data_IF_593187831780
#
_entry.id   IF_593187831780
#
_cell.length_a   1.000
_cell.length_b   1.000
_cell.length_c   1.000
_cell.angle_alpha   90.00
_cell.angle_beta   90.00
_cell.angle_gamma   90.00
#
_symmetry.space_group_name_H-M   'P 1'
#
loop_
_entity.id
_entity.type
_entity.pdbx_description
1 polymer ?
#
# COMPACT_ATOMS: atom_id res chain seq x y z
N UNK A 1 40.51 56.89 -4.07
CA UNK A 1 40.42 56.83 -5.05
C UNK A 1 39.35 55.67 -6.02
N UNK A 2 37.65 56.07 -5.62
CA UNK A 2 37.40 54.94 -5.65
C UNK A 2 36.57 55.05 -6.68
N UNK A 3 36.03 54.26 -7.97
CA UNK A 3 35.61 54.17 -9.09
C UNK A 3 34.44 52.81 -8.54
N UNK A 4 32.87 53.41 -8.63
CA UNK A 4 32.33 52.36 -8.63
C UNK A 4 31.49 52.37 -10.25
N UNK A 5 30.84 50.94 -9.85
CA UNK A 5 30.36 50.63 -11.44
C UNK A 5 29.09 49.61 -10.53
N UNK A 6 28.20 50.46 -10.85
CA UNK A 6 26.06 50.11 -10.66
C UNK A 6 25.81 48.97 -11.42
N UNK A 7 25.07 48.70 -10.53
CA UNK A 7 23.98 47.62 -11.13
C UNK A 7 23.31 48.13 -11.78
N UNK A 8 22.45 47.98 -13.15
CA UNK A 8 21.55 48.16 -13.70
C UNK A 8 20.58 46.91 -14.10
N UNK A 9 19.26 46.83 -13.02
CA UNK A 9 17.86 46.01 -12.88
C UNK A 9 17.07 46.54 -14.01
N UNK A 10 16.83 45.58 -15.06
CA UNK A 10 15.67 45.88 -16.52
C UNK A 10 14.44 44.78 -15.37
N UNK A 11 13.71 45.44 -15.13
CA UNK A 11 12.42 45.38 -14.78
C UNK A 11 11.62 45.29 -16.43
N UNK A 12 10.76 43.86 -16.64
CA UNK A 12 9.81 43.91 -17.28
C UNK A 12 8.78 43.24 -16.87
N UNK A 13 7.41 43.91 -16.84
CA UNK A 13 6.21 43.85 -16.98
C UNK A 13 5.48 43.14 -17.73
N UNK A 14 5.34 41.75 -17.29
CA UNK A 14 4.29 40.63 -18.26
C UNK A 14 2.75 40.75 -17.35
N UNK A 15 2.01 41.11 -18.56
CA UNK A 15 0.47 41.42 -17.77
C UNK A 15 -0.10 39.99 -16.96
N UNK A 16 -0.94 40.53 -15.82
CA UNK A 16 -2.10 40.11 -15.50
C UNK A 16 -3.06 39.38 -16.53
N UNK A 17 -3.10 37.61 -16.39
CA UNK A 17 -4.17 36.92 -16.85
C UNK A 17 -5.34 36.97 -15.81
N UNK A 18 -6.95 36.98 -16.13
CA UNK A 18 -7.96 37.29 -15.22
C UNK A 18 -7.93 36.18 -14.66
N UNK A 19 -7.68 35.20 -13.64
CA UNK A 19 -7.96 34.44 -12.45
C UNK A 19 -9.50 34.13 -11.97
N UNK A 20 -10.73 33.67 -13.20
CA UNK A 20 -11.65 33.55 -12.85
C UNK A 20 -12.19 32.43 -10.98
N UNK A 21 -11.97 33.31 -10.21
CA UNK A 21 -12.79 32.51 -9.23
C UNK A 21 -13.89 32.27 -9.48
N UNK A 22 -14.55 30.48 -9.46
CA UNK A 22 -15.96 30.44 -9.14
C UNK A 22 -16.11 29.59 -7.58
N UNK A 23 -16.10 30.51 -6.76
CA UNK A 23 -16.46 30.10 -5.62
C UNK A 23 -17.68 29.64 -5.71
N UNK A 24 -18.45 28.23 -5.22
CA UNK A 24 -19.87 27.99 -5.20
C UNK A 24 -20.36 26.67 -4.12
N UNK A 25 -20.21 27.16 -2.66
CA UNK A 25 -21.25 26.37 -1.86
C UNK A 25 -22.26 25.67 -2.47
N UNK A 26 -22.20 24.15 -2.35
CA UNK A 26 -23.27 23.20 -2.71
C UNK A 26 -24.14 22.51 -1.65
N UNK A 27 -25.24 23.22 -1.47
CA UNK A 27 -25.96 22.71 -0.26
C UNK A 27 -27.31 22.44 -1.45
N UNK A 28 -27.82 21.49 -1.59
CA UNK A 28 -28.44 20.98 -1.69
C UNK A 28 -29.10 19.90 -3.08
N UNK A 29 -29.68 18.72 -2.89
CA UNK A 29 -29.42 17.91 -3.75
C UNK A 29 -30.69 17.74 -4.98
N UNK A 30 -30.95 19.22 -5.24
CA UNK A 30 -32.09 20.18 -6.32
C UNK A 30 -30.98 20.30 -7.26
N UNK A 31 -29.56 20.91 -6.83
CA UNK A 31 -28.32 21.63 -7.38
C UNK A 31 -27.88 20.14 -8.38
N UNK A 32 -27.59 19.13 -7.79
CA UNK A 32 -27.24 17.75 -8.86
C UNK A 32 -27.82 17.25 -9.93
N UNK A 33 -29.32 17.33 -9.66
CA UNK A 33 -30.03 17.00 -10.95
C UNK A 33 -29.98 18.21 -11.93
N UNK A 34 -29.41 19.67 -11.65
CA UNK A 34 -29.53 20.43 -12.22
C UNK A 34 -28.00 20.26 -13.07
N UNK A 35 -26.61 20.13 -12.16
CA UNK A 35 -25.69 19.64 -13.17
C UNK A 35 -25.52 18.35 -13.66
N UNK A 36 -26.37 17.30 -13.49
CA UNK A 36 -26.06 16.14 -14.69
C UNK A 36 -27.21 16.52 -15.95
N UNK A 37 -28.30 17.32 -16.26
CA UNK A 37 -28.69 17.91 -17.08
C UNK A 37 -27.95 18.69 -17.91
N UNK A 38 -27.38 19.58 -17.23
CA UNK A 38 -26.13 20.53 -17.72
C UNK A 38 -24.94 19.52 -18.61
N UNK A 39 -24.41 19.11 -17.77
CA UNK A 39 -23.52 18.16 -18.50
C UNK A 39 -23.81 17.15 -20.03
N UNK A 40 -25.02 16.51 -19.80
CA UNK A 40 -25.69 15.80 -21.09
C UNK A 40 -26.17 16.80 -22.01
N UNK A 41 -26.60 18.13 -21.52
CA UNK A 41 -26.98 19.54 -22.15
C UNK A 41 -25.03 19.76 -23.34
N UNK A 42 -24.47 19.65 -22.82
CA UNK A 42 -23.16 19.97 -23.26
C UNK A 42 -22.63 19.09 -24.27
N UNK A 43 -22.37 17.56 -23.63
CA UNK A 43 -22.07 16.65 -24.46
C UNK A 43 -23.24 16.37 -25.62
N UNK A 44 -24.49 16.93 -25.43
CA UNK A 44 -25.01 17.35 -27.06
C UNK A 44 -25.04 18.03 -27.82
N UNK A 45 -24.10 19.02 -27.12
CA UNK A 45 -24.10 20.37 -28.02
C UNK A 45 -22.77 19.92 -28.34
N UNK A 46 -21.62 19.22 -27.78
CA UNK A 46 -20.45 18.49 -28.15
C UNK A 46 -20.55 17.61 -29.39
N UNK A 47 -21.44 16.83 -29.13
CA UNK A 47 -22.02 16.25 -30.47
C UNK A 47 -22.08 16.55 -32.09
N UNK A 48 -23.04 17.63 -31.67
CA UNK A 48 -23.43 18.91 -32.85
C UNK A 48 -22.58 20.07 -33.55
N UNK A 49 -21.70 20.08 -32.43
CA UNK A 49 -20.50 20.84 -33.36
C UNK A 49 -19.51 20.34 -33.78
N UNK A 50 -19.20 18.87 -33.64
CA UNK A 50 -18.45 18.01 -34.40
C UNK A 50 -18.76 18.35 -36.39
N UNK A 51 -17.72 18.62 -36.47
CA UNK A 51 -18.36 18.82 -38.21
C UNK A 51 -18.43 17.94 -39.27
N UNK A 52 -19.70 17.49 -39.51
CA UNK A 52 -20.12 16.75 -40.73
C UNK A 52 -19.44 16.25 -41.52
N UNK A 53 -18.22 16.07 -41.62
CA UNK A 53 -17.42 15.33 -43.03
C UNK A 53 -16.66 14.08 -42.10
N UNK A 54 -16.94 14.00 -40.73
CA UNK A 54 -15.96 13.01 -40.22
C UNK A 54 -17.40 11.83 -39.80
N UNK A 55 -18.62 11.97 -39.56
CA UNK A 55 -19.75 11.21 -39.24
C UNK A 55 -20.00 9.90 -40.17
N UNK A 56 -19.30 10.08 -41.64
CA UNK A 56 -19.78 9.26 -42.60
C UNK A 56 -18.48 8.01 -42.63
N UNK A 57 -17.43 8.00 -42.09
CA UNK A 57 -16.68 6.84 -42.20
C UNK A 57 -16.25 5.94 -41.22
N UNK A 58 -17.25 6.13 -40.03
CA UNK A 58 -17.25 5.41 -38.84
C UNK A 58 -18.94 4.13 -38.50
N UNK A 59 -17.83 2.80 -38.33
CA UNK A 59 -18.96 2.04 -38.67
C UNK A 59 -20.20 1.83 -37.42
N UNK A 60 -21.40 2.42 -37.38
CA UNK A 60 -22.22 2.51 -36.37
C UNK A 60 -22.17 1.43 -35.22
N UNK A 61 -20.95 0.46 -34.79
CA UNK A 61 -20.73 -0.15 -34.04
C UNK A 61 -20.08 0.35 -32.85
N UNK A 62 -18.43 0.89 -33.76
CA UNK A 62 -17.76 1.81 -33.03
C UNK A 62 -18.32 2.75 -32.28
N UNK A 63 -19.75 3.60 -32.80
CA UNK A 63 -20.06 5.04 -32.18
C UNK A 63 -20.71 4.90 -31.18
N UNK A 64 -21.72 3.73 -31.26
CA UNK A 64 -21.74 2.96 -29.75
C UNK A 64 -21.11 2.26 -29.10
N UNK A 65 -20.28 1.87 -29.07
CA UNK A 65 -18.95 1.49 -28.57
C UNK A 65 -18.31 2.47 -27.71
N UNK A 66 -17.64 3.36 -28.84
CA UNK A 66 -17.29 4.94 -27.65
C UNK A 66 -18.26 5.96 -26.64
N UNK A 67 -19.68 5.72 -27.14
CA UNK A 67 -20.81 6.26 -26.41
C UNK A 67 -20.70 5.38 -25.14
N UNK A 68 -20.81 4.29 -24.93
CA UNK A 68 -21.04 3.41 -23.79
C UNK A 68 -20.06 3.82 -23.16
N UNK A 69 -18.67 3.57 -23.81
CA UNK A 69 -17.24 3.84 -23.10
C UNK A 69 -17.13 5.25 -22.25
N UNK A 70 -17.59 6.28 -22.49
CA UNK A 70 -17.95 7.77 -22.31
C UNK A 70 -19.07 7.78 -21.01
N UNK A 71 -19.95 6.85 -21.13
CA UNK A 71 -21.81 7.29 -20.60
C UNK A 71 -20.79 5.77 -18.59
N UNK A 72 -20.34 5.06 -19.18
CA UNK A 72 -19.89 4.55 -18.27
C UNK A 72 -18.89 5.03 -17.68
N UNK A 73 -17.35 5.48 -17.79
CA UNK A 73 -16.68 6.66 -17.37
C UNK A 73 -16.97 7.40 -16.96
N UNK A 74 -18.34 8.46 -17.09
CA UNK A 74 -19.30 9.16 -16.54
C UNK A 74 -19.98 8.53 -14.91
N UNK A 75 -20.82 7.54 -15.23
CA UNK A 75 -21.00 7.31 -14.10
C UNK A 75 -20.43 6.45 -13.13
N UNK A 76 -19.16 6.38 -13.47
CA UNK A 76 -17.77 5.82 -12.49
C UNK A 76 -17.56 7.09 -11.75
N UNK A 77 -17.62 8.68 -12.35
CA UNK A 77 -16.87 9.40 -11.90
C UNK A 77 -17.95 9.83 -10.49
N UNK A 78 -19.34 9.63 -11.35
CA UNK A 78 -20.44 10.20 -10.27
C UNK A 78 -20.66 9.78 -8.96
N UNK A 79 -20.39 7.85 -8.80
CA UNK A 79 -20.80 7.02 -7.72
C UNK A 79 -19.11 7.36 -6.71
N UNK A 80 -18.09 8.18 -7.36
CA UNK A 80 -16.72 7.95 -6.66
C UNK A 80 -17.33 10.06 -5.95
N UNK A 81 -18.13 10.67 -6.68
CA UNK A 81 -18.38 11.87 -6.26
C UNK A 81 -19.31 11.89 -5.08
N UNK A 82 -20.06 10.50 -5.34
CA UNK A 82 -21.17 10.71 -4.12
C UNK A 82 -20.77 10.35 -2.45
N UNK A 83 -19.85 9.44 -3.07
CA UNK A 83 -19.12 8.50 -1.43
C UNK A 83 -18.61 10.01 -0.60
N UNK A 84 -18.49 10.91 -1.59
CA UNK A 84 -17.44 12.25 -0.42
C UNK A 84 -18.79 12.95 0.42
N UNK A 85 -19.38 13.03 1.04
CA UNK A 85 -20.13 13.64 1.95
C UNK A 85 -19.61 14.53 1.97
N UNK A 86 -19.82 15.90 2.96
CA UNK A 86 -18.79 17.39 3.07
C UNK A 86 -18.69 17.10 4.08
N UNK A 87 -17.74 16.92 4.93
CA UNK A 87 -17.34 16.97 6.52
C UNK A 87 -16.84 18.13 6.83
N UNK A 88 -18.55 19.10 7.36
CA UNK A 88 -18.12 20.37 7.80
C UNK A 88 -17.49 20.25 9.49
N UNK A 89 -15.87 20.87 9.16
CA UNK A 89 -15.59 21.26 10.58
C UNK A 89 -15.85 22.50 10.89
N UNK A 90 -16.38 22.89 11.90
CA UNK A 90 -16.55 23.97 12.64
C UNK A 90 -15.14 24.42 13.78
N UNK A 91 -14.40 25.30 12.98
CA UNK A 91 -13.19 25.83 13.81
C UNK A 91 -14.38 26.79 14.84
N UNK A 92 -14.07 26.48 16.38
CA UNK A 92 -13.78 27.68 17.15
C UNK A 92 -12.72 27.49 18.22
N UNK A 93 -12.43 29.00 17.84
CA UNK A 93 -11.81 29.79 18.43
C UNK A 93 -11.93 30.05 20.35
N UNK A 94 -10.79 30.10 21.43
CA UNK A 94 -10.99 30.24 22.63
C UNK A 94 -11.72 31.58 23.01
N UNK A 95 -12.61 31.25 23.73
CA UNK A 95 -13.16 32.13 25.23
C UNK A 95 -13.00 31.86 25.98
N UNK A 96 -12.25 32.67 27.06
CA UNK A 96 -11.60 32.56 28.87
C UNK A 96 -13.30 32.40 29.60
N UNK A 97 -12.69 31.58 30.37
CA UNK A 97 -13.71 31.61 31.84
C UNK A 97 -13.20 31.58 33.02
N UNK A 98 -12.99 32.01 33.48
CA UNK A 98 -12.60 31.29 35.21
C UNK A 98 -13.71 30.07 35.76
N UNK A 99 -13.17 29.30 36.49
CA UNK A 99 -14.44 29.14 37.92
C UNK A 99 -13.47 27.95 38.47
N UNK A 100 -13.32 28.62 39.93
CA UNK A 100 -13.65 28.22 41.41
C UNK A 100 -12.96 26.53 41.54
N UNK A 101 -11.74 26.00 42.04
CA UNK A 101 -11.24 25.17 42.51
C UNK A 101 -12.02 24.70 43.77
N UNK A 102 -12.44 23.49 43.79
CA UNK A 102 -13.56 22.91 44.85
C UNK A 102 -12.76 21.22 44.72
N UNK A 103 -11.50 21.02 45.79
CA UNK A 103 -10.77 19.95 46.46
C UNK A 103 -11.93 19.05 47.24
N UNK A 104 -12.49 18.26 46.39
CA UNK A 104 -13.03 16.73 46.47
C UNK A 104 -11.68 15.73 46.85
N UNK A 105 -11.11 15.00 47.41
CA UNK A 105 -10.68 13.66 47.70
C UNK A 105 -11.56 12.78 47.31
N UNK A 106 -11.01 11.88 46.64
CA UNK A 106 -12.09 10.93 46.17
C UNK A 106 -10.92 10.15 45.93
N UNK A 107 -10.80 9.20 47.40
CA UNK A 107 -9.49 7.65 46.85
C UNK A 107 -10.08 7.17 45.50
N UNK A 108 -8.96 7.35 44.48
CA UNK A 108 -9.03 6.90 43.20
C UNK A 108 -8.73 4.80 43.67
N UNK A 109 -9.42 3.94 44.05
CA UNK A 109 -8.98 2.65 43.93
C UNK A 109 -7.67 2.11 42.47
N UNK A 110 -6.79 1.93 42.96
CA UNK A 110 -5.58 1.87 42.00
C UNK A 110 -5.96 0.69 41.41
N UNK A 111 -6.90 0.19 40.50
CA UNK A 111 -6.89 -0.77 39.89
C UNK A 111 -6.05 -0.33 38.52
N UNK A 112 -5.01 -1.11 38.91
CA UNK A 112 -3.97 -1.33 37.84
C UNK A 112 -4.95 -2.23 36.47
N UNK A 113 -5.73 -1.66 35.59
CA UNK A 113 -5.85 -2.15 34.33
C UNK A 113 -5.13 -2.34 33.62
N UNK A 114 -4.96 -3.40 33.34
CA UNK A 114 -4.89 -3.61 31.73
C UNK A 114 -5.61 -2.78 30.66
N UNK A 115 -4.57 -2.16 30.56
CA UNK A 115 -5.12 -0.62 28.97
C UNK A 115 -5.51 -2.27 28.25
N UNK A 116 -6.42 -2.48 28.19
CA UNK A 116 -7.27 -3.44 27.11
C UNK A 116 -6.67 -2.39 25.70
N UNK A 117 -5.36 -2.93 24.72
CA UNK A 117 -5.64 -2.66 23.58
C UNK A 117 -6.80 -2.66 22.79
N UNK A 118 -7.33 -1.36 22.43
CA UNK A 118 -8.29 -1.13 21.41
C UNK A 118 -7.73 -2.13 20.32
N UNK A 119 -8.13 -3.33 19.51
CA UNK A 119 -7.76 -4.12 18.41
C UNK A 119 -9.30 -3.82 17.57
N UNK A 120 -9.18 -3.35 16.74
CA UNK A 120 -10.14 -3.61 15.67
C UNK A 120 -10.22 -4.69 14.89
N UNK A 121 -11.31 -5.42 14.73
CA UNK A 121 -11.60 -6.56 14.20
C UNK A 121 -12.54 -6.51 13.12
N UNK A 122 -11.73 -6.95 11.81
CA UNK A 122 -12.43 -7.05 10.77
C UNK A 122 -12.80 -8.66 9.95
N UNK A 123 -13.57 -8.66 9.99
CA UNK A 123 -14.12 -10.32 9.85
C UNK A 123 -15.06 -10.39 8.44
N UNK A 124 -14.53 -11.67 7.67
CA UNK A 124 -14.70 -11.81 6.17
C UNK A 124 -15.18 -13.38 6.43
N UNK A 125 -16.91 -13.57 5.73
CA UNK A 125 -17.18 -15.16 5.57
C UNK A 125 -16.68 -15.80 4.81
N UNK A 126 -17.22 -17.17 5.05
CA UNK A 126 -16.84 -17.69 3.33
C UNK A 126 -15.32 -18.06 2.95
N UNK A 127 -14.30 -17.84 4.02
CA UNK A 127 -12.72 -18.34 3.89
C UNK A 127 -13.00 -19.60 4.74
N UNK A 128 -11.94 -20.32 4.08
CA UNK A 128 -11.22 -21.87 4.37
C UNK A 128 -9.98 -21.98 4.32
N UNK A 129 -8.74 -23.18 4.55
CA UNK A 129 -7.20 -22.77 4.37
C UNK A 129 -7.62 -23.40 2.97
N UNK A 130 -8.65 -24.13 2.31
CA UNK A 130 -8.50 -25.02 0.75
C UNK A 130 -9.09 -23.37 -0.17
N UNK A 131 -9.43 -22.54 0.28
CA UNK A 131 -9.92 -21.22 -0.66
C UNK A 131 -8.16 -20.13 -0.63
N UNK A 132 -7.99 -20.66 0.29
CA UNK A 132 -6.56 -19.62 0.84
C UNK A 132 -5.81 -20.34 -0.23
N UNK A 133 -5.52 -21.57 -0.32
CA UNK A 133 -4.45 -22.37 -1.12
C UNK A 133 -4.96 -22.53 -2.73
N UNK A 134 -6.10 -23.04 -2.94
CA UNK A 134 -7.06 -21.86 -4.48
C UNK A 134 -6.21 -20.98 -4.86
N UNK A 135 -6.25 -20.04 -4.03
CA UNK A 135 -5.36 -18.29 -4.28
C UNK A 135 -4.38 -18.60 -4.23
N UNK A 136 -3.36 -19.17 -4.37
CA UNK A 136 -2.04 -19.34 -4.48
C UNK A 136 -1.54 -19.17 -2.90
N UNK A 137 -1.74 -19.37 -1.62
CA UNK A 137 -1.66 -19.56 -0.45
C UNK A 137 -2.14 -17.74 -0.10
N UNK A 138 -2.64 -17.20 -0.83
CA UNK A 138 -2.81 -15.36 -0.27
C UNK A 138 -3.85 -15.05 -0.59
N UNK A 139 -4.90 -13.95 0.02
CA UNK A 139 -5.41 -13.54 -0.37
C UNK A 139 -5.82 -11.07 0.27
N UNK A 140 -5.93 -10.66 -0.59
CA UNK A 140 -5.57 -9.38 -0.28
C UNK A 140 -7.20 -8.69 0.39
N UNK A 141 -6.88 -7.68 1.15
CA UNK A 141 -8.17 -7.07 1.58
C UNK A 141 -7.97 -5.79 1.89
N UNK A 142 -8.84 -4.84 1.75
CA UNK A 142 -9.40 -3.73 1.81
C UNK A 142 -9.73 -3.36 3.23
N UNK A 143 -9.47 -2.42 3.82
CA UNK A 143 -10.16 -2.44 5.33
C UNK A 143 -10.54 -1.17 5.24
N UNK A 144 -12.00 -0.94 5.25
CA UNK A 144 -13.10 0.31 4.72
C UNK A 144 -12.86 1.33 6.11
N UNK A 145 -12.74 1.18 6.73
CA UNK A 145 -12.70 2.26 7.72
C UNK A 145 -11.02 2.71 8.21
N UNK A 146 -10.12 2.31 7.97
CA UNK A 146 -9.00 2.66 7.51
C UNK A 146 -8.14 3.02 6.37
N UNK A 147 -8.92 2.81 5.35
CA UNK A 147 -8.64 2.76 4.15
C UNK A 147 -7.02 1.95 3.81
N UNK A 148 -7.00 0.69 4.38
CA UNK A 148 -5.66 0.05 4.62
C UNK A 148 -5.26 -1.12 3.85
N UNK A 149 -4.20 -1.63 3.35
CA UNK A 149 -4.19 -2.67 2.17
C UNK A 149 -3.38 -3.70 3.02
N UNK A 150 -4.58 -4.77 3.26
CA UNK A 150 -3.54 -6.21 3.95
C UNK A 150 -3.66 -7.62 3.16
N UNK A 151 -2.81 -8.02 2.98
CA UNK A 151 -2.57 -9.09 2.51
C UNK A 151 -2.56 -10.19 3.75
N UNK A 152 -3.61 -11.28 3.55
CA UNK A 152 -2.91 -12.75 3.98
C UNK A 152 -2.31 -13.69 3.41
N UNK A 153 -1.56 -14.40 3.95
CA UNK A 153 -0.58 -15.09 3.54
C UNK A 153 -0.92 -16.76 4.43
N UNK A 154 -0.92 -17.64 3.96
CA UNK A 154 -0.63 -19.00 4.60
C UNK A 154 0.69 -19.65 4.05
N UNK A 155 1.58 -20.03 5.41
CA UNK A 155 2.67 -19.97 4.70
C UNK A 155 2.90 -20.98 5.83
N UNK A 156 3.40 -22.49 5.51
CA UNK A 156 3.83 -24.03 6.43
C UNK A 156 2.67 -23.88 7.47
N UNK A 157 1.46 -24.17 7.13
CA UNK A 157 0.14 -24.14 8.22
C UNK A 157 -0.29 -22.95 8.69
N UNK A 158 0.68 -21.83 8.74
CA UNK A 158 0.07 -20.54 9.54
C UNK A 158 -0.30 -19.29 9.05
N UNK A 159 -1.45 -18.57 9.44
CA UNK A 159 -1.79 -17.89 8.45
C UNK A 159 -0.95 -16.19 9.47
N UNK A 160 -0.36 -15.09 8.64
CA UNK A 160 -0.16 -13.92 8.40
C UNK A 160 -0.46 -13.17 7.72
N UNK A 161 -1.12 -11.53 8.35
CA UNK A 161 -1.39 -10.75 8.09
C UNK A 161 -0.20 -9.78 7.70
N UNK A 162 0.04 -9.02 6.68
CA UNK A 162 1.01 -7.94 6.83
C UNK A 162 0.63 -6.88 5.54
N UNK A 163 0.87 -5.50 5.92
CA UNK A 163 0.62 -4.26 4.99
C UNK A 163 0.95 -4.80 3.19
N UNK A 164 0.19 -4.70 2.28
CA UNK A 164 0.41 -5.16 1.24
C UNK A 164 0.81 -4.14 0.37
N UNK A 165 1.71 -2.63 0.80
CA UNK A 165 2.35 -1.97 -0.32
C UNK A 165 3.43 -2.19 0.62
N UNK A 166 4.72 -2.34 0.05
CA UNK A 166 5.88 -2.04 0.51
C UNK A 166 6.35 -0.82 1.01
N UNK A 167 7.22 -0.41 2.71
CA UNK A 167 7.55 0.21 2.94
C UNK A 167 8.36 1.53 2.09
N UNK A 168 9.14 0.69 1.18
CA UNK A 168 10.31 1.58 0.35
C UNK A 168 9.57 2.69 -0.50
N UNK A 169 8.68 2.11 -1.50
CA UNK A 169 8.09 2.98 -2.61
C UNK A 169 6.36 2.28 -2.95
N UNK A 170 5.75 2.01 -2.12
CA UNK A 170 4.61 0.96 -1.97
C UNK A 170 4.29 0.27 -3.10
N UNK A 171 5.56 -0.66 -3.57
CA UNK A 171 5.25 -1.88 -4.55
C UNK A 171 4.66 -3.22 -3.52
N UNK A 172 4.13 -3.95 -4.52
CA UNK A 172 3.39 -4.75 -4.40
C UNK A 172 3.84 -5.94 -3.81
N UNK A 173 3.84 -5.63 -2.29
CA UNK A 173 5.03 -7.14 -1.19
C UNK A 173 3.73 -7.73 -1.64
N UNK A 174 2.86 -7.84 -1.07
CA UNK A 174 1.87 -8.95 -1.15
C UNK A 174 1.64 -10.26 -2.26
N UNK A 175 1.87 -9.47 -3.65
CA UNK A 175 2.68 -10.05 -4.67
C UNK A 175 4.26 -10.83 -5.03
N UNK A 176 5.12 -10.71 -3.24
CA UNK A 176 6.30 -10.51 -3.62
C UNK A 176 6.56 -12.09 -3.10
N UNK A 177 7.70 -13.12 -3.89
CA UNK A 177 8.15 -14.27 -3.65
C UNK A 177 8.53 -14.23 -2.37
N UNK A 178 7.45 -15.81 -1.71
CA UNK A 178 8.23 -16.01 -0.25
C UNK A 178 9.35 -16.73 -0.43
N UNK A 179 10.32 -16.34 0.47
CA UNK A 179 11.48 -16.80 0.89
C UNK A 179 11.90 -17.55 1.91
N UNK A 180 12.23 -18.35 2.15
CA UNK A 180 12.53 -18.94 3.54
C UNK A 180 14.08 -19.07 3.56
N UNK A 181 14.21 -18.04 4.61
CA UNK A 181 16.04 -18.24 4.95
C UNK A 181 16.21 -19.00 5.95
N UNK A 182 17.32 -20.12 6.09
CA UNK A 182 18.19 -20.21 7.17
C UNK A 182 19.07 -19.24 8.09
N UNK A 183 18.34 -19.26 9.10
CA UNK A 183 18.82 -18.44 10.20
C UNK A 183 20.02 -19.14 10.79
N UNK A 184 21.11 -18.22 9.97
CA UNK A 184 22.79 -19.06 10.43
C UNK A 184 22.71 -18.95 11.58
N UNK A 185 22.82 -19.61 12.73
CA UNK A 185 22.58 -19.26 13.73
C UNK A 185 23.88 -18.60 14.34
N UNK A 186 23.59 -17.39 14.94
CA UNK A 186 24.89 -16.67 15.73
C UNK A 186 25.10 -17.14 16.77
N UNK A 187 26.44 -17.85 16.88
CA UNK A 187 27.39 -18.90 18.01
C UNK A 187 26.02 -19.42 18.76
N UNK A 188 25.10 -20.28 18.46
CA UNK A 188 24.71 -21.54 19.38
C UNK A 188 25.78 -21.74 19.68
N UNK A 189 25.85 -22.10 21.06
CA UNK A 189 27.26 -22.42 22.45
C UNK A 189 26.92 -24.17 21.59
N UNK A 190 28.21 -24.49 21.70
CA UNK A 190 28.11 -26.29 21.94
C UNK A 190 27.19 -27.02 22.32
N UNK A 191 26.38 -26.19 23.85
CA UNK A 191 25.83 -26.75 24.72
C UNK A 191 24.29 -27.34 24.09
N UNK A 192 23.88 -26.05 23.13
CA UNK A 192 22.38 -26.05 22.45
C UNK A 192 22.39 -26.88 21.32
N UNK A 193 23.09 -27.37 21.04
CA UNK A 193 23.71 -28.79 19.70
C UNK A 193 23.29 -30.08 20.55
N UNK A 194 23.71 -29.61 21.44
CA UNK A 194 23.46 -31.42 22.11
C UNK A 194 22.06 -31.61 22.82
N UNK A 195 21.05 -30.76 22.46
CA UNK A 195 19.69 -31.11 23.06
C UNK A 195 18.42 -31.33 22.05
N UNK A 196 19.20 -31.07 20.72
CA UNK A 196 18.22 -31.91 19.41
C UNK A 196 18.23 -33.00 18.57
N UNK A 197 17.26 -33.81 19.41
CA UNK A 197 17.39 -35.30 19.71
C UNK A 197 16.65 -35.41 18.08
N UNK A 198 17.27 -36.11 17.10
CA UNK A 198 16.88 -36.27 15.38
C UNK A 198 15.14 -35.82 15.07
N UNK A 199 15.48 -34.72 14.56
CA UNK A 199 15.04 -34.03 13.35
C UNK A 199 14.71 -32.53 13.53
N UNK A 200 15.48 -32.08 13.99
CA UNK A 200 15.18 -30.34 14.53
C UNK A 200 15.82 -29.70 13.31
N UNK A 201 14.88 -29.34 12.69
CA UNK A 201 14.69 -28.50 11.45
C UNK A 201 15.16 -27.02 11.78
N UNK A 202 16.39 -26.30 11.51
CA UNK A 202 16.79 -25.08 11.60
C UNK A 202 15.25 -23.87 11.46
N UNK A 203 15.75 -23.02 12.15
CA UNK A 203 14.77 -22.05 12.61
C UNK A 203 14.23 -21.07 11.34
N UNK A 204 13.54 -20.92 10.46
CA UNK A 204 13.35 -20.44 8.97
C UNK A 204 12.83 -19.52 8.97
N UNK A 205 13.54 -18.82 8.76
CA UNK A 205 12.61 -17.00 8.60
C UNK A 205 12.08 -16.50 7.31
N UNK A 206 10.87 -17.31 7.24
CA UNK A 206 10.16 -16.47 6.16
C UNK A 206 9.46 -15.18 5.75
N UNK A 207 10.67 -15.00 4.68
CA UNK A 207 10.54 -13.71 4.13
C UNK A 207 9.66 -13.22 3.18
N UNK A 208 8.98 -11.87 2.27
CA UNK A 208 8.87 -11.65 1.34
C UNK A 208 9.41 -10.96 0.91
N UNK A 209 10.01 -11.53 -0.89
CA UNK A 209 10.68 -9.96 -1.78
C UNK A 209 10.10 -9.57 -2.18
N UNK A 210 10.23 -7.69 -1.84
CA UNK A 210 9.59 -7.20 -2.82
C UNK A 210 9.70 -7.20 -3.81
N UNK A 211 9.02 -7.61 -5.31
CA UNK A 211 9.20 -7.82 -6.94
C UNK A 211 9.53 -6.13 -7.20
N UNK A 212 9.37 -5.29 -6.59
CA UNK A 212 10.26 -3.72 -7.36
C UNK A 212 11.85 -3.56 -7.04
N UNK A 213 12.06 -4.09 -5.90
CA UNK A 213 13.33 -3.65 -5.57
C UNK A 213 14.35 -4.93 -4.49
N UNK A 214 13.56 -6.37 -4.36
CA UNK A 214 13.99 -7.32 -4.40
C UNK A 214 14.31 -7.36 -2.57
N UNK A 215 13.82 -6.06 -2.03
CA UNK A 215 14.00 -6.27 -0.44
C UNK A 215 12.58 -7.25 0.37
N UNK A 216 13.86 -7.96 1.40
CA UNK A 216 13.01 -9.05 2.14
C UNK A 216 12.77 -8.40 3.74
N UNK A 217 11.62 -8.81 3.75
CA UNK A 217 10.67 -8.72 4.97
C UNK A 217 10.37 -9.77 5.47
N UNK A 218 10.63 -10.02 6.95
CA UNK A 218 9.93 -11.25 7.82
C UNK A 218 8.63 -11.29 7.86
N UNK A 219 7.58 -12.30 7.53
CA UNK A 219 6.35 -12.22 7.57
C UNK A 219 5.95 -11.99 9.06
N UNK A 220 6.26 -12.76 9.70
CA UNK A 220 6.03 -12.96 10.83
C UNK A 220 6.65 -11.14 11.58
N UNK A 221 7.41 -10.78 11.38
CA UNK A 221 7.89 -9.55 12.47
C UNK A 221 8.08 -8.48 11.93
N UNK A 222 7.54 -8.07 10.43
CA UNK A 222 7.62 -7.08 9.86
C UNK A 222 9.17 -6.60 9.93
N UNK A 223 10.05 -6.97 10.04
CA UNK A 223 11.54 -6.83 9.41
C UNK A 223 12.34 -6.90 8.61
N UNK A 224 13.54 -5.76 8.64
CA UNK A 224 14.27 -5.06 7.11
C UNK A 224 14.69 -6.90 7.38
N UNK A 225 15.08 -8.07 6.34
CA UNK A 225 16.08 -8.86 6.44
C UNK A 225 17.27 -8.71 5.19
N UNK A 226 18.07 -8.35 5.92
CA UNK A 226 19.42 -8.61 4.96
C UNK A 226 20.44 -9.48 5.04
N UNK A 227 20.82 -10.28 3.34
CA UNK A 227 21.65 -11.08 3.58
C UNK A 227 22.91 -10.58 2.83
N UNK A 228 23.91 -11.12 4.22
CA UNK A 228 25.22 -11.08 3.43
C UNK A 228 25.96 -12.32 3.57
N UNK A 229 26.53 -11.84 1.82
CA UNK A 229 27.42 -12.58 1.79
C UNK A 229 28.81 -12.72 2.35
N UNK A 230 29.09 -14.10 3.07
CA UNK A 230 30.89 -13.73 3.47
C UNK A 230 31.58 -14.28 2.58
N UNK A 231 31.79 -12.73 1.83
CA UNK A 231 33.67 -13.06 0.82
C UNK A 231 34.41 -13.52 1.46
N UNK A 232 34.44 -14.97 1.22
CA UNK A 232 35.32 -15.74 2.39
C UNK A 232 36.88 -15.36 1.47
N UNK A 233 37.00 -14.23 1.20
CA UNK A 233 38.79 -14.26 0.52
C UNK A 233 38.99 -12.54 0.49
N UNK A 234 40.10 -12.69 1.87
CA UNK A 234 40.73 -11.61 2.35
C UNK A 234 41.91 -10.80 1.57
N UNK A 235 41.15 -10.82 -0.23
CA UNK A 235 41.69 -9.98 -0.80
C UNK A 235 41.15 -8.30 -1.19
N UNK A 236 41.89 -8.12 -0.11
CA UNK A 236 41.39 -6.23 -0.21
C UNK A 236 41.66 -5.89 -1.30
N UNK A 237 41.10 -5.77 -2.55
CA UNK A 237 40.84 -4.95 -3.59
C UNK A 237 40.64 -4.01 -3.45
N UNK A 238 40.78 -2.38 -3.26
CA UNK A 238 39.95 -1.26 -3.36
C UNK A 238 39.31 -1.05 -4.45
N UNK A 239 38.78 -1.50 -4.83
CA UNK A 239 37.46 -1.25 -6.16
C UNK A 239 36.29 -1.08 -5.52
N UNK A 240 36.03 0.05 -5.80
CA UNK A 240 34.67 0.79 -5.29
C UNK A 240 33.70 -0.11 -6.24
N UNK A 241 32.55 -0.58 -5.19
CA UNK A 241 31.40 -1.97 -5.54
C UNK A 241 30.51 -0.67 -5.80
N UNK A 242 30.07 -0.13 -7.41
CA UNK A 242 29.37 0.63 -7.65
C UNK A 242 28.15 -0.36 -7.40
N UNK A 243 26.86 -0.74 -6.82
CA UNK A 243 25.94 -1.05 -7.08
C UNK A 243 25.12 -0.52 -7.91
N UNK A 244 25.25 -1.52 -9.38
CA UNK A 244 24.69 -1.42 -10.33
C UNK A 244 23.26 -1.63 -10.44
N UNK A 245 22.38 -0.55 -10.60
CA UNK A 245 21.09 0.01 -10.82
C UNK A 245 20.96 -1.09 -11.94
N UNK A 246 20.09 -2.28 -10.93
CA UNK A 246 19.11 -2.76 -12.15
C UNK A 246 18.46 -2.44 -13.20
N UNK A 247 18.70 -2.17 -14.23
CA UNK A 247 17.46 -1.67 -15.33
C UNK A 247 17.00 -2.85 -15.51
N UNK A 248 15.62 -1.97 -15.37
CA UNK A 248 14.13 -2.88 -16.19
C UNK A 248 14.08 -3.63 -17.69
N UNK A 249 13.60 -4.94 -17.65
CA UNK A 249 13.18 -5.72 -16.55
C UNK A 249 13.71 -6.38 -16.05
N UNK A 250 13.38 -6.18 -14.60
CA UNK A 250 14.43 -7.60 -13.46
C UNK A 250 14.62 -8.71 -13.86
N UNK A 251 15.33 -9.43 -14.03
CA UNK A 251 15.58 -10.27 -14.52
C UNK A 251 15.80 -11.22 -13.33
N UNK A 252 14.86 -12.32 -12.80
CA UNK A 252 15.13 -13.10 -11.68
C UNK A 252 16.95 -14.10 -11.94
N UNK A 253 17.19 -13.00 -10.68
CA UNK A 253 19.15 -13.73 -10.50
C UNK A 253 18.62 -14.75 -10.43
N UNK A 254 19.37 -15.63 -11.16
CA UNK A 254 19.19 -17.37 -10.76
C UNK A 254 19.66 -17.67 -9.65
N UNK A 255 19.00 -18.37 -8.45
CA UNK A 255 19.51 -18.74 -7.65
C UNK A 255 20.50 -19.52 -7.39
N UNK A 256 21.59 -18.90 -7.33
CA UNK A 256 22.93 -19.57 -7.13
C UNK A 256 22.73 -19.92 -5.66
N UNK A 257 22.71 -21.68 -5.37
CA UNK A 257 22.77 -21.81 -3.48
C UNK A 257 23.66 -21.03 -2.72
N UNK A 258 22.85 -19.84 -2.32
CA UNK A 258 23.70 -19.09 -1.22
C UNK A 258 24.61 -19.91 -0.11
N UNK A 259 25.24 -20.78 -0.07
CA UNK A 259 25.82 -21.82 0.94
C UNK A 259 26.72 -20.93 1.31
N UNK A 260 26.51 -20.71 2.67
CA UNK A 260 27.13 -19.68 3.59
C UNK A 260 26.62 -17.91 3.88
N UNK A 261 25.85 -17.23 3.22
CA UNK A 261 24.89 -16.53 3.55
C UNK A 261 24.48 -16.27 5.04
N UNK A 262 25.24 -15.24 5.36
CA UNK A 262 24.81 -14.48 7.09
C UNK A 262 23.17 -13.89 7.08
N UNK A 263 22.38 -14.52 7.82
CA UNK A 263 20.93 -13.33 7.85
C UNK A 263 21.38 -12.41 8.89
N UNK A 264 20.77 -11.09 8.87
CA UNK A 264 20.79 -10.46 9.89
C UNK A 264 19.27 -9.63 9.78
N UNK A 265 19.03 -9.34 10.92
CA UNK A 265 17.55 -8.67 11.21
C UNK A 265 17.69 -7.40 11.73
N UNK A 266 16.89 -6.92 10.50
CA UNK A 266 17.31 -5.20 10.66
C UNK A 266 15.91 -4.42 11.83
N UNK A 267 15.82 -3.50 11.67
CA UNK A 267 14.39 -2.51 12.25
C UNK A 267 13.19 -3.14 11.27
N UNK A 268 11.86 -3.31 12.39
CA UNK A 268 10.76 -3.58 11.70
C UNK A 268 10.63 -1.45 10.58
N UNK A 269 10.18 -2.70 9.76
CA UNK A 269 9.82 -1.29 8.42
C UNK A 269 8.60 -1.73 7.87
N UNK A 270 7.48 -2.87 8.29
CA UNK A 270 6.42 -3.32 7.47
C UNK A 270 5.30 -3.91 8.75
N UNK A 271 4.79 -3.24 8.66
CA UNK A 271 3.50 -3.59 9.62
C UNK A 271 2.91 -4.90 9.48
N UNK A 272 2.62 -5.80 10.58
CA UNK A 272 2.05 -7.20 10.68
C UNK A 272 0.79 -6.65 11.50
N UNK A 273 -0.24 -7.49 11.69
CA UNK A 273 -1.38 -7.82 11.84
C UNK A 273 -1.76 -9.07 12.44
N UNK A 274 -2.33 -9.50 13.53
CA UNK A 274 -2.71 -10.28 14.28
C UNK A 274 -3.97 -11.10 12.86
N UNK A 275 -4.07 -12.42 12.70
CA UNK A 275 -5.09 -12.82 11.91
C UNK A 275 -5.22 -14.36 12.20
N UNK A 276 -6.67 -14.79 12.58
CA UNK A 276 -7.12 -16.05 12.18
C UNK A 276 -8.14 -16.34 11.52
N UNK A 277 -7.86 -17.87 11.54
CA UNK A 277 -9.84 -18.42 10.58
C UNK A 277 -10.29 -19.88 11.56
N UNK A 278 -11.44 -19.32 11.44
CA UNK A 278 -12.15 -20.22 12.19
C UNK A 278 -12.54 -21.27 11.16
N UNK A 279 -12.63 -22.45 10.97
CA UNK A 279 -12.84 -23.05 9.55
C UNK A 279 -14.23 -23.74 10.22
N UNK A 280 -14.64 -23.84 11.16
CA UNK A 280 -16.42 -24.17 11.51
C UNK A 280 -17.33 -23.00 10.95
N UNK A 281 -16.93 -21.87 11.24
CA UNK A 281 -17.53 -20.57 11.09
C UNK A 281 -17.50 -20.26 9.39
N UNK A 282 -15.90 -20.41 9.02
CA UNK A 282 -15.33 -20.19 7.76
C UNK A 282 -15.28 -18.90 8.16
N UNK A 283 -15.33 -17.77 9.04
CA UNK A 283 -14.76 -16.58 8.75
C UNK A 283 -13.42 -16.66 9.41
N UNK A 284 -12.88 -15.68 8.74
CA UNK A 284 -11.23 -14.63 8.39
C UNK A 284 -11.32 -13.35 9.43
N UNK A 285 -10.60 -13.86 10.49
CA UNK A 285 -10.49 -12.15 11.33
C UNK A 285 -9.64 -11.60 11.44
N UNK A 286 -9.21 -10.05 11.14
CA UNK A 286 -8.01 -9.61 10.98
C UNK A 286 -7.98 -8.73 12.19
N UNK A 287 -7.26 -8.62 12.62
CA UNK A 287 -7.00 -7.97 13.97
C UNK A 287 -6.19 -7.01 13.85
N UNK A 288 -6.56 -5.76 14.13
CA UNK A 288 -5.47 -4.08 13.46
C UNK A 288 -5.57 -3.20 14.93
N UNK A 289 -4.22 -2.93 15.16
CA UNK A 289 -3.91 -1.82 16.23
C UNK A 289 -5.19 -1.11 16.12
N UNK A 290 -5.67 -0.40 17.15
CA UNK A 290 -6.29 0.73 16.81
C UNK A 290 -4.69 1.85 16.10
N UNK A 291 -6.12 2.98 15.86
CA UNK A 291 -5.04 4.03 15.12
C UNK A 291 -4.27 4.86 15.73
N UNK A 292 -5.06 5.16 17.09
CA UNK A 292 -4.40 6.37 17.98
C UNK A 292 -2.88 5.34 18.44
N UNK A 293 -2.98 4.04 18.81
CA UNK A 293 -1.93 3.40 19.02
C UNK A 293 -0.79 2.91 18.02
N UNK A 294 -0.76 3.16 16.81
CA UNK A 294 -0.32 2.80 15.39
C UNK A 294 0.12 4.15 15.67
N UNK A 295 -0.17 5.07 15.60
CA UNK A 295 0.64 6.44 15.53
C UNK A 295 1.24 6.90 16.55
N UNK A 296 1.19 5.97 17.86
CA UNK A 296 2.50 6.17 18.94
C UNK A 296 3.57 5.53 18.57
N UNK A 297 3.74 4.16 17.44
CA UNK A 297 4.79 3.21 17.07
C UNK A 297 4.90 3.03 15.07
N UNK A 298 5.19 4.65 14.90
CA UNK A 298 4.88 4.33 13.22
C UNK A 298 5.98 3.38 12.67
N UNK A 299 5.78 2.68 12.03
CA UNK A 299 6.45 1.82 10.98
C UNK A 299 6.32 3.00 9.52
N UNK A 300 7.86 2.75 9.20
CA UNK A 300 7.71 2.69 7.58
C UNK A 300 6.68 2.43 6.28
N UNK A 301 5.87 1.77 6.74
CA UNK A 301 4.55 0.94 5.69
C UNK A 301 3.52 1.19 5.61
N UNK A 302 3.10 2.69 7.60
CA UNK A 302 2.27 2.69 7.70
C UNK A 302 1.52 4.06 6.41
N UNK A 303 2.51 5.02 5.86
CA UNK A 303 2.21 6.01 5.65
C UNK A 303 1.60 5.51 3.59
N UNK A 304 2.49 4.59 3.17
CA UNK A 304 1.62 3.82 1.98
C UNK A 304 0.84 2.71 1.60
N UNK A 305 0.48 2.34 3.55
CA UNK A 305 -0.38 1.36 3.83
C UNK A 305 -1.92 2.51 3.59
N UNK A 306 -2.01 3.51 4.36
CA UNK A 306 -3.29 4.24 4.44
C UNK A 306 -3.50 5.21 3.13
N UNK A 307 -2.75 4.85 2.68
CA UNK A 307 -2.73 6.46 1.05
C UNK A 307 -3.66 5.45 0.05
N UNK A 308 -4.98 6.13 -0.24
CA UNK A 308 -5.68 5.39 -1.21
C UNK A 308 -4.82 4.77 -2.68
N UNK A 309 -4.38 6.05 -2.89
CA UNK A 309 -3.73 6.48 -4.58
C UNK A 309 -2.75 5.17 -4.65
N UNK A 310 -1.63 5.01 -3.35
CA UNK A 310 -0.47 4.17 -3.30
C UNK A 310 -1.08 3.17 -3.58
N UNK A 311 -2.28 2.65 -2.79
CA UNK A 311 -2.69 0.87 -2.54
C UNK A 311 -3.58 0.75 -2.91
N UNK A 312 -4.37 1.81 -3.91
CA UNK A 312 -5.26 0.93 -4.84
C UNK A 312 -4.31 1.08 -6.49
N UNK A 313 -3.07 1.51 -6.56
CA UNK A 313 -2.21 1.38 -7.77
C UNK A 313 -1.40 -0.20 -7.36
N UNK A 314 -1.15 -0.57 -6.34
CA UNK A 314 -0.68 -1.74 -5.49
C UNK A 314 -1.83 -3.06 -5.95
N UNK A 315 -2.98 -2.45 -5.79
CA UNK A 315 -4.20 -3.23 -5.87
C UNK A 315 -4.55 -3.42 -7.42
N UNK A 316 -4.92 -2.83 -8.17
CA UNK A 316 -4.91 -2.25 -9.55
C UNK A 316 -4.13 -3.48 -10.30
N UNK A 317 -2.73 -3.59 -10.19
CA UNK A 317 -1.49 -4.46 -10.91
C UNK A 317 -2.33 -6.04 -10.01
N UNK A 318 -2.91 -6.22 -9.15
CA UNK A 318 -3.68 -7.79 -9.07
C UNK A 318 -4.39 -7.52 -10.03
N UNK A 319 -5.18 -7.20 -9.73
CA UNK A 319 -6.44 -7.16 -10.88
C UNK A 319 -6.41 -7.47 -12.30
N UNK A 320 -4.58 -6.92 -13.06
CA UNK A 320 -4.56 -7.03 -14.03
C UNK A 320 -4.32 -8.58 -14.35
N UNK A 321 -2.98 -8.66 -13.42
CA UNK A 321 -2.67 -10.63 -13.33
C UNK A 321 -3.57 -11.09 -13.27
N UNK A 322 -4.76 -11.02 -12.24
CA UNK A 322 -5.79 -11.84 -11.95
C UNK A 322 -6.91 -12.53 -13.57
N UNK A 323 -6.58 -11.33 -14.53
CA UNK A 323 -7.38 -10.86 -15.34
C UNK A 323 -6.09 -11.97 -16.61
N UNK A 324 -5.26 -12.62 -16.30
CA UNK A 324 -3.85 -12.99 -16.70
C UNK A 324 -3.45 -11.95 -18.23
N UNK A 325 -3.96 -10.97 -18.08
CA UNK A 325 -3.05 -9.74 -18.67
C UNK A 325 -2.09 -9.60 -18.81
N UNK A 326 -1.22 -10.13 -18.21
CA UNK A 326 0.57 -9.62 -17.80
C UNK A 326 1.34 -10.84 -18.81
N UNK A 327 0.53 -11.86 -19.07
CA UNK A 327 1.81 -13.15 -18.80
C UNK A 327 1.76 -14.17 -20.47
N UNK A 328 0.59 -13.69 -21.58
CA UNK A 328 1.23 -14.62 -23.00
C UNK A 328 1.31 -13.42 -24.24
N UNK A 329 2.00 -12.57 -23.89
CA UNK A 329 2.55 -11.19 -25.19
C UNK A 329 3.95 -11.57 -25.14
N UNK A 330 4.88 -12.18 -24.68
CA UNK A 330 6.07 -12.35 -25.13
C UNK A 330 6.45 -13.37 -26.51
N UNK A 331 5.96 -13.40 -27.64
CA UNK A 331 6.21 -13.68 -28.60
C UNK A 331 7.92 -14.22 -28.85
N UNK A 332 8.29 -15.65 -28.83
CA UNK A 332 9.36 -16.11 -29.44
C UNK A 332 10.13 -16.40 -28.14
N UNK A 333 9.78 -17.94 -27.37
CA UNK A 333 11.13 -19.16 -27.39
C UNK A 333 9.68 -20.52 -27.89
N UNK A 334 10.13 -20.16 -29.11
CA UNK A 334 10.00 -21.86 -29.69
C UNK A 334 11.13 -22.49 -29.52
N UNK A 335 11.04 -23.29 -28.85
CA UNK A 335 12.17 -24.79 -28.24
C UNK A 335 12.38 -25.65 -29.40
#
# INVERSE_FOLDING_TARGET
MAISNQTATAATNIGSTPHLYLCGSYANAAQCQSFAACVVRLLVLLLQLLPSPLAHSLPPSLTRVCLFMLLNSFVQSLRLSAAFGPSLGIFNLPGACNEEKKNVASGIPEQLGERALMVEKHMYEGWSYERLRQQRNRAHFLLEDCYRFITVILHRGKLYAIDSPCYHASGPLGEGEIVDLEEAHGALTAEDLCRSSEGDKLPLVACLRCPWHGYLISISSGELVEIRQDDGNGRQGRGGSQRAILSYPLQPQVDAPCSGARVSRGRVVQRTHRVSLDETTGILTIEVEDEAEMRKRPVASDRPACNLKTGALTMQIFDIKARGLASDCLPGRDV
#
